data_IF_339800278172
#
_entry.id   IF_339800278172
#
_cell.length_a   1.000
_cell.length_b   1.000
_cell.length_c   1.000
_cell.angle_alpha   90.00
_cell.angle_beta   90.00
_cell.angle_gamma   90.00
#
_symmetry.space_group_name_H-M   'P 1'
#
loop_
_entity.id
_entity.type
_entity.pdbx_description
1 polymer ?
#
# COMPACT_ATOMS: atom_id res chain seq x y z
N UNK A 1 11.43 3.24 -16.85
CA UNK A 1 11.70 2.63 -18.09
C UNK A 1 9.93 2.37 -18.38
N UNK A 2 9.31 2.80 -19.29
CA UNK A 2 7.82 2.93 -20.34
C UNK A 2 7.31 1.35 -19.87
N UNK A 3 6.13 1.34 -19.85
CA UNK A 3 5.28 0.14 -19.70
C UNK A 3 5.17 -0.11 -21.93
N UNK A 4 5.42 -1.27 -22.11
CA UNK A 4 5.47 -1.52 -23.53
C UNK A 4 4.07 -2.86 -23.65
N UNK A 5 3.10 -2.57 -24.19
CA UNK A 5 1.95 -3.10 -24.14
C UNK A 5 1.33 -3.07 -25.74
N UNK A 6 -0.14 -3.30 -25.11
CA UNK A 6 -1.27 -3.46 -25.71
C UNK A 6 -2.47 -3.13 -24.71
N UNK A 7 -3.18 -2.31 -24.94
CA UNK A 7 -4.89 -2.08 -24.24
C UNK A 7 -6.07 -2.42 -25.23
N UNK A 8 -7.06 -2.38 -24.91
CA UNK A 8 -8.16 -2.42 -25.66
C UNK A 8 -9.00 -1.46 -24.61
N UNK A 9 -9.95 -0.61 -24.89
CA UNK A 9 -10.94 -0.49 -24.44
C UNK A 9 -12.40 -0.49 -24.57
N UNK A 10 -12.72 -1.11 -23.88
CA UNK A 10 -14.66 -1.80 -23.55
C UNK A 10 -15.49 -0.87 -22.92
N UNK A 11 -16.39 -1.35 -23.85
CA UNK A 11 -17.65 -0.08 -23.67
C UNK A 11 -17.37 1.42 -23.28
N UNK A 12 -16.20 1.88 -24.07
CA UNK A 12 -15.55 3.23 -23.86
C UNK A 12 -15.01 3.58 -22.07
N UNK A 13 -15.54 2.91 -21.32
CA UNK A 13 -14.97 3.12 -20.07
C UNK A 13 -13.93 1.87 -19.25
N UNK A 14 -14.16 0.58 -19.80
CA UNK A 14 -13.51 -0.32 -19.10
C UNK A 14 -11.78 -0.47 -19.90
N UNK A 15 -10.70 -0.42 -19.57
CA UNK A 15 -8.95 -0.32 -19.97
C UNK A 15 -8.99 -2.16 -19.41
N UNK A 16 -8.69 -2.43 -19.94
CA UNK A 16 -7.98 -3.65 -20.23
C UNK A 16 -6.22 -3.89 -21.25
N UNK A 17 -5.25 -3.87 -20.21
CA UNK A 17 -3.98 -3.91 -21.06
C UNK A 17 -3.02 -5.32 -20.59
N UNK A 18 -2.35 -5.58 -21.62
CA UNK A 18 -1.72 -6.26 -20.74
C UNK A 18 -0.13 -5.67 -21.44
N UNK A 19 0.88 -5.54 -20.80
CA UNK A 19 2.25 -5.34 -21.37
C UNK A 19 3.58 -5.84 -20.79
N UNK A 20 4.66 -5.67 -20.49
CA UNK A 20 5.57 -5.60 -19.68
C UNK A 20 6.55 -4.31 -18.62
N UNK A 21 6.68 -4.51 -17.73
CA UNK A 21 7.30 -3.21 -16.68
C UNK A 21 8.57 -4.18 -16.26
N UNK A 22 10.18 -3.07 -16.37
CA UNK A 22 10.85 -3.71 -16.05
C UNK A 22 11.62 -5.85 -16.55
N UNK A 23 10.92 -5.85 -17.64
CA UNK A 23 10.70 -7.62 -17.72
C UNK A 23 10.28 -8.44 -17.46
N UNK A 24 9.07 -8.13 -17.07
CA UNK A 24 7.99 -8.66 -16.20
C UNK A 24 6.60 -8.48 -16.35
N UNK A 25 5.41 -9.56 -16.76
CA UNK A 25 4.69 -9.35 -17.52
C UNK A 25 3.72 -9.00 -16.66
N UNK A 26 2.99 -7.68 -16.89
CA UNK A 26 1.94 -6.95 -16.13
C UNK A 26 0.56 -7.10 -17.09
N UNK A 27 -0.29 -7.16 -15.83
CA UNK A 27 -1.41 -6.95 -16.57
C UNK A 27 -2.60 -5.07 -15.49
N UNK A 28 -3.12 -4.44 -16.84
CA UNK A 28 -4.01 -3.74 -16.02
C UNK A 28 -5.41 -3.37 -16.32
N UNK A 29 -6.10 -3.13 -15.04
CA UNK A 29 -7.52 -3.29 -15.33
C UNK A 29 -7.79 -1.61 -14.65
N UNK A 30 -8.44 -1.04 -15.21
CA UNK A 30 -8.43 0.69 -15.04
C UNK A 30 -10.40 0.98 -15.53
N UNK A 31 -10.74 1.33 -14.27
CA UNK A 31 -12.17 2.20 -14.99
C UNK A 31 -11.93 3.72 -15.70
N UNK A 32 -12.31 4.30 -16.81
CA UNK A 32 -12.27 5.50 -17.19
C UNK A 32 -13.39 6.61 -16.52
N UNK A 33 -13.75 7.49 -15.68
CA UNK A 33 -14.53 8.06 -15.52
C UNK A 33 -15.60 8.49 -16.29
N UNK A 34 -16.44 8.58 -16.34
CA UNK A 34 -18.00 9.40 -17.32
C UNK A 34 -17.20 10.44 -18.30
N UNK A 35 -16.25 11.21 -17.97
CA UNK A 35 -16.23 13.00 -18.37
C UNK A 35 -14.82 12.37 -18.77
N UNK A 36 -14.10 11.17 -19.07
CA UNK A 36 -13.08 10.90 -19.59
C UNK A 36 -11.77 11.58 -18.54
N UNK A 37 -11.92 11.95 -18.05
CA UNK A 37 -11.15 13.02 -17.31
C UNK A 37 -9.75 11.64 -16.33
N UNK A 38 -10.27 10.83 -15.37
CA UNK A 38 -9.65 9.92 -14.62
C UNK A 38 -9.78 8.47 -15.11
N UNK A 39 -8.80 7.39 -14.97
CA UNK A 39 -8.28 5.85 -14.73
C UNK A 39 -8.48 5.73 -13.21
N UNK A 40 -9.31 4.76 -13.08
CA UNK A 40 -9.29 4.24 -11.25
C UNK A 40 -8.78 2.83 -11.31
N UNK A 41 -7.91 2.38 -10.96
CA UNK A 41 -7.70 0.64 -10.59
C UNK A 41 -6.76 0.07 -10.25
N UNK A 42 -6.32 -0.84 -11.25
CA UNK A 42 -4.83 -1.53 -10.92
C UNK A 42 -4.22 -1.83 -11.56
N UNK A 43 -2.60 -1.64 -11.28
CA UNK A 43 -2.01 -2.59 -12.09
C UNK A 43 -0.73 -3.71 -11.63
N UNK A 44 -1.00 -4.81 -11.92
CA UNK A 44 -0.24 -6.20 -11.00
C UNK A 44 0.38 -7.14 -11.78
N UNK A 45 1.48 -7.82 -11.33
CA UNK A 45 1.94 -8.81 -12.02
C UNK A 45 1.24 -9.93 -12.65
N UNK A 46 1.80 -10.62 -13.82
CA UNK A 46 0.96 -11.34 -14.23
C UNK A 46 1.93 -12.98 -13.74
N UNK A 47 1.29 -13.95 -13.22
CA UNK A 47 0.01 -14.32 -12.63
C UNK A 47 -0.42 -14.15 -11.15
N UNK A 48 0.11 -13.43 -10.95
CA UNK A 48 0.22 -12.79 -9.28
C UNK A 48 -0.59 -11.48 -9.30
N UNK A 49 -2.06 -11.84 -9.55
CA UNK A 49 -2.47 -10.33 -9.52
C UNK A 49 -2.69 -10.28 -7.87
N UNK A 50 -2.65 -10.67 -6.68
CA UNK A 50 -2.75 -10.21 -5.91
C UNK A 50 -1.32 -9.37 -5.55
N UNK A 51 -0.25 -9.02 -6.31
CA UNK A 51 0.73 -7.98 -6.18
C UNK A 51 0.47 -6.90 -7.10
N UNK A 52 -0.27 -6.36 -6.40
CA UNK A 52 -1.12 -5.01 -7.30
C UNK A 52 -0.71 -3.59 -6.35
N UNK A 53 -0.89 -2.57 -7.45
CA UNK A 53 -0.75 -1.58 -7.10
C UNK A 53 -2.00 -0.55 -7.37
N UNK A 54 -2.48 -0.05 -6.25
CA UNK A 54 -3.72 0.83 -7.24
C UNK A 54 -3.42 1.92 -7.29
N UNK A 55 -4.23 2.91 -8.22
CA UNK A 55 -3.86 3.63 -8.87
C UNK A 55 -4.87 4.76 -9.43
N UNK A 56 -4.75 5.99 -9.58
CA UNK A 56 -5.06 6.74 -10.17
C UNK A 56 -4.65 7.63 -11.21
N UNK A 57 -5.05 7.94 -12.52
CA UNK A 57 -4.07 8.43 -13.42
C UNK A 57 -5.24 9.22 -14.17
N UNK A 58 -4.66 10.52 -14.41
CA UNK A 58 -5.48 11.52 -15.36
C UNK A 58 -4.43 11.86 -16.70
N UNK A 59 -5.21 12.14 -17.65
CA UNK A 59 -4.09 12.61 -18.66
C UNK A 59 -3.45 14.02 -18.53
N UNK A 60 -2.07 14.05 -19.55
CA UNK A 60 -1.59 15.06 -18.66
C UNK A 60 -2.24 16.48 -19.88
N UNK A 61 -2.28 17.75 -19.16
CA UNK A 61 -2.77 18.83 -20.04
C UNK A 61 -4.58 18.61 -19.58
N UNK A 62 -4.89 17.57 -18.85
CA UNK A 62 -6.48 17.73 -18.47
C UNK A 62 -6.96 18.86 -17.52
N UNK A 63 -7.62 18.64 -16.89
CA UNK A 63 -8.02 20.35 -16.06
C UNK A 63 -7.41 20.07 -14.59
N UNK A 64 -6.74 21.27 -13.86
CA UNK A 64 -5.87 21.19 -13.30
C UNK A 64 -6.35 20.36 -12.16
N UNK A 65 -5.16 19.37 -11.62
CA UNK A 65 -5.65 18.80 -10.22
C UNK A 65 -4.91 17.62 -9.50
N UNK A 66 -4.45 17.89 -8.29
CA UNK A 66 -3.36 17.13 -7.22
C UNK A 66 -3.96 15.87 -7.28
N UNK A 67 -3.18 14.48 -7.86
CA UNK A 67 -3.37 12.91 -7.69
C UNK A 67 -2.89 12.88 -6.49
N UNK A 68 -1.78 12.97 -5.70
CA UNK A 68 -1.34 12.47 -5.06
C UNK A 68 0.04 13.92 -4.28
N UNK A 69 0.22 13.40 -3.18
CA UNK A 69 1.56 13.90 -2.01
C UNK A 69 2.54 12.76 -1.60
N UNK A 70 3.37 13.08 -1.86
CA UNK A 70 4.39 12.30 -1.43
C UNK A 70 5.34 12.51 -0.70
N UNK A 71 5.63 12.09 1.27
CA UNK A 71 4.91 11.26 1.47
C UNK A 71 3.50 12.23 2.04
N UNK A 72 2.87 11.24 2.49
CA UNK A 72 1.32 11.34 2.68
C UNK A 72 0.97 12.29 3.98
N UNK A 73 2.32 12.18 4.63
CA UNK A 73 2.14 13.14 6.19
C UNK A 73 3.67 13.13 6.52
N UNK A 74 3.61 14.19 7.80
CA UNK A 74 5.13 14.74 7.93
C UNK A 74 4.84 14.91 9.44
N UNK A 75 5.69 14.74 10.21
CA UNK A 75 5.87 14.73 11.33
C UNK A 75 5.83 16.49 12.09
N UNK A 76 5.35 16.69 13.29
CA UNK A 76 5.41 17.78 13.55
C UNK A 76 7.22 18.31 13.59
N UNK A 77 7.45 19.38 13.46
CA UNK A 77 9.25 19.75 13.91
C UNK A 77 9.74 19.14 13.03
N UNK A 78 9.91 18.47 11.88
CA UNK A 78 10.46 18.12 10.42
C UNK A 78 10.96 19.24 10.12
N UNK A 79 12.32 18.52 9.22
CA UNK A 79 13.08 20.12 8.68
C UNK A 79 13.61 19.27 7.47
N UNK A 80 13.78 20.47 6.90
CA UNK A 80 14.33 19.83 5.52
C UNK A 80 13.67 19.01 4.52
N UNK A 81 12.20 18.69 4.90
CA UNK A 81 11.74 17.26 4.17
C UNK A 81 11.56 17.60 2.75
N UNK A 82 11.67 16.38 1.77
CA UNK A 82 11.18 16.05 0.42
C UNK A 82 9.56 16.12 0.17
N UNK A 83 9.09 16.97 -0.54
CA UNK A 83 7.53 16.29 -0.81
C UNK A 83 7.29 16.73 -2.19
N UNK A 84 6.71 15.32 -2.55
CA UNK A 84 6.58 15.54 -3.94
C UNK A 84 5.08 15.32 -4.52
N UNK A 85 4.48 16.62 -5.18
CA UNK A 85 2.94 16.58 -5.35
C UNK A 85 3.24 15.98 -6.83
N UNK A 86 1.90 15.23 -6.95
CA UNK A 86 2.10 14.83 -8.82
C UNK A 86 0.22 15.42 -8.87
N UNK A 87 0.31 15.73 -10.24
CA UNK A 87 -1.21 16.08 -10.53
C UNK A 87 -0.76 16.20 -11.98
N UNK A 88 -1.66 17.14 -12.85
CA UNK A 88 -2.06 18.15 -13.95
C UNK A 88 -2.61 19.15 -13.81
N UNK A 89 -1.46 20.38 -14.60
CA UNK A 89 -1.45 21.25 -14.56
C UNK A 89 -1.14 22.26 -13.05
N UNK A 90 -0.32 21.21 -12.86
CA UNK A 90 0.53 21.81 -11.60
C UNK A 90 1.28 23.54 -12.06
N UNK A 91 1.74 24.12 -10.30
CA UNK A 91 3.24 24.96 -11.08
C UNK A 91 3.76 25.33 -9.63
N UNK A 92 4.66 26.25 -9.60
CA UNK A 92 5.67 26.66 -8.44
C UNK A 92 4.83 26.79 -7.31
N UNK A 93 3.48 27.65 -7.43
CA UNK A 93 2.85 27.99 -6.48
C UNK A 93 2.30 26.83 -5.46
N UNK A 94 3.43 27.02 -4.75
CA UNK A 94 2.60 25.89 -3.63
C UNK A 94 2.39 26.14 -2.13
N UNK A 95 1.45 25.17 -1.58
CA UNK A 95 1.24 25.44 -0.10
C UNK A 95 0.75 24.63 -0.05
N UNK A 96 1.20 23.71 1.28
CA UNK A 96 0.79 22.65 1.82
C UNK A 96 0.00 22.81 3.42
N UNK A 97 -0.60 23.92 3.57
CA UNK A 97 -1.43 24.47 4.29
C UNK A 97 -0.83 24.53 5.98
N UNK A 98 -1.55 24.81 6.60
CA UNK A 98 -1.02 25.46 8.31
C UNK A 98 0.25 24.99 9.05
N UNK A 99 0.84 25.63 9.11
CA UNK A 99 2.11 24.94 10.11
C UNK A 99 3.54 24.21 9.40
N UNK A 100 3.49 24.06 7.99
CA UNK A 100 3.70 23.85 6.32
C UNK A 100 4.46 25.23 6.37
N UNK A 101 6.05 25.59 6.18
CA UNK A 101 6.92 26.32 5.28
C UNK A 101 7.33 26.00 4.10
N UNK A 102 7.07 26.31 2.74
CA UNK A 102 7.69 25.40 1.89
C UNK A 102 8.98 26.59 1.52
N UNK A 103 10.40 25.76 1.64
CA UNK A 103 11.76 26.48 1.89
C UNK A 103 11.83 26.25 0.68
N UNK A 104 11.80 25.56 -0.61
CA UNK A 104 12.27 25.76 -2.18
C UNK A 104 11.69 24.93 -2.50
N UNK A 105 11.44 25.07 -3.99
CA UNK A 105 10.85 24.65 -5.04
C UNK A 105 12.49 23.89 -5.61
N UNK A 106 12.32 22.80 -5.96
CA UNK A 106 13.36 21.72 -6.01
C UNK A 106 12.81 21.72 -7.62
N UNK A 107 11.99 21.45 -7.98
CA UNK A 107 11.82 21.25 -9.76
C UNK A 107 10.17 21.63 -9.34
N UNK A 108 9.72 22.29 -10.70
CA UNK A 108 8.08 22.41 -11.23
C UNK A 108 7.70 21.86 -12.41
N UNK A 109 7.02 21.11 -12.63
CA UNK A 109 6.29 21.03 -14.37
C UNK A 109 5.22 20.94 -14.10
N UNK A 110 4.29 20.85 -15.01
CA UNK A 110 2.53 21.05 -15.21
C UNK A 110 2.34 19.58 -14.42
N UNK A 111 3.01 18.02 -14.47
CA UNK A 111 2.75 16.97 -13.74
C UNK A 111 3.22 16.25 -12.60
N UNK A 112 4.35 17.13 -12.38
CA UNK A 112 5.11 17.07 -11.11
C UNK A 112 5.98 18.44 -10.37
N UNK A 113 5.86 18.35 -8.81
CA UNK A 113 6.47 19.67 -8.40
C UNK A 113 7.25 19.08 -7.38
N UNK A 114 8.19 19.18 -6.95
CA UNK A 114 9.22 18.71 -5.82
C UNK A 114 9.61 19.83 -4.90
N UNK A 115 9.36 20.16 -3.88
CA UNK A 115 9.64 21.02 -2.70
C UNK A 115 9.94 20.49 -1.58
N UNK A 116 10.95 21.35 -1.01
CA UNK A 116 11.60 20.82 0.28
C UNK A 116 11.05 21.89 1.10
N UNK A 117 10.66 20.96 2.66
CA UNK A 117 9.43 22.36 3.65
C UNK A 117 10.13 21.39 4.92
N UNK A 118 9.55 22.66 5.89
CA UNK A 118 9.95 22.94 7.05
C UNK A 118 8.23 22.63 7.58
N UNK A 119 7.88 21.98 8.89
CA UNK A 119 6.60 21.76 9.90
C UNK A 119 7.39 22.56 11.03
N UNK A 120 6.58 23.12 11.47
CA UNK A 120 6.31 23.95 12.95
C UNK A 120 6.36 22.80 13.78
N UNK A 121 7.54 23.42 14.67
CA UNK A 121 7.67 22.16 16.38
C UNK A 121 6.33 22.06 16.76
N UNK A 122 5.35 23.38 16.93
CA UNK A 122 4.41 23.73 17.63
C UNK A 122 2.89 23.20 16.63
N UNK A 123 3.12 22.31 15.18
CA UNK A 123 2.03 22.33 14.25
C UNK A 123 1.09 21.57 14.58
N UNK A 124 -0.69 21.63 14.51
CA UNK A 124 -1.68 20.50 15.47
C UNK A 124 -1.78 19.58 14.51
N UNK A 125 -1.68 19.02 15.05
CA UNK A 125 -1.90 17.35 14.12
C UNK A 125 -3.12 17.38 13.11
N UNK A 126 -3.46 16.87 12.15
CA UNK A 126 -4.60 16.70 11.41
C UNK A 126 -4.20 17.19 9.89
N UNK A 127 -5.05 16.91 8.80
CA UNK A 127 -5.48 17.11 7.70
C UNK A 127 -5.05 18.31 7.14
N UNK A 128 -4.57 18.61 6.23
CA UNK A 128 -3.78 19.87 5.41
C UNK A 128 -4.48 20.05 3.61
N UNK A 129 -4.78 21.47 3.90
CA UNK A 129 -5.51 21.52 2.41
C UNK A 129 -4.36 21.73 1.23
N UNK A 130 -3.97 21.16 0.69
CA UNK A 130 -2.69 21.38 -0.49
C UNK A 130 -2.93 22.07 -1.75
N UNK A 131 -2.41 22.85 -2.23
CA UNK A 131 -2.15 23.72 -3.34
C UNK A 131 -0.99 24.00 -4.22
N UNK A 132 -1.28 23.74 -5.68
CA UNK A 132 -0.07 23.62 -6.44
C UNK A 132 -0.22 24.45 -7.57
N UNK A 133 -0.30 25.64 -7.69
CA UNK A 133 -0.85 26.44 -9.01
C UNK A 133 -2.88 26.48 -8.76
N UNK A 134 -3.48 26.34 -9.72
CA UNK A 134 -4.82 26.50 -10.15
C UNK A 134 -5.37 25.37 -8.70
N UNK A 135 -4.87 24.05 -8.78
CA UNK A 135 -5.14 22.45 -8.19
C UNK A 135 -4.97 23.11 -6.62
N UNK A 136 -6.59 22.46 -5.88
CA UNK A 136 -6.30 22.28 -4.45
C UNK A 136 -6.82 21.06 -4.11
N UNK A 137 -6.35 20.37 -3.02
CA UNK A 137 -7.11 19.33 -2.64
C UNK A 137 -6.71 19.19 -1.27
N UNK A 138 -7.93 18.69 -0.34
CA UNK A 138 -7.84 18.12 0.80
C UNK A 138 -7.83 17.22 1.16
N UNK A 139 -7.38 16.56 2.00
CA UNK A 139 -6.86 14.64 2.29
C UNK A 139 -5.80 14.29 2.09
N UNK A 140 -5.04 14.91 1.31
CA UNK A 140 -3.77 14.21 0.90
C UNK A 140 -2.63 14.15 1.26
N UNK A 141 -2.76 15.42 2.49
CA UNK A 141 -1.63 15.39 3.01
C UNK A 141 -1.89 15.87 4.52
N UNK A 142 -1.01 15.51 5.65
CA UNK A 142 -1.16 16.08 6.31
C UNK A 142 0.04 15.92 7.60
N UNK A 143 0.02 16.73 9.10
CA UNK A 143 0.78 16.97 10.09
C UNK A 143 0.43 15.77 11.20
N UNK A 144 1.19 15.31 11.43
CA UNK A 144 0.99 14.43 13.02
C UNK A 144 2.64 14.53 13.95
N UNK A 145 1.87 14.33 15.06
CA UNK A 145 2.82 14.79 15.97
C UNK A 145 3.47 13.35 16.66
N UNK A 146 3.25 11.85 16.79
CA UNK A 146 3.91 11.21 16.69
C UNK A 146 3.18 9.98 15.86
N UNK A 147 3.93 8.78 15.85
CA UNK A 147 3.32 7.31 14.91
C UNK A 147 3.04 6.52 16.64
N UNK A 148 1.80 6.82 16.60
CA UNK A 148 0.73 5.71 17.89
C UNK A 148 0.96 4.54 17.62
N UNK A 149 0.36 3.88 16.55
CA UNK A 149 0.20 2.64 16.42
C UNK A 149 0.77 2.38 15.36
N UNK A 150 0.36 0.81 15.03
CA UNK A 150 0.36 0.11 13.55
C UNK A 150 -0.40 -0.60 13.13
N UNK A 151 -0.94 -0.89 12.11
CA UNK A 151 -1.81 -2.07 11.88
C UNK A 151 -0.75 -3.15 10.70
N UNK A 152 -1.11 -4.41 10.56
CA UNK A 152 -0.78 -4.70 9.64
C UNK A 152 -2.20 -5.05 8.67
N UNK A 153 -1.85 -5.14 7.79
CA UNK A 153 -2.54 -4.90 6.29
C UNK A 153 -1.88 -5.37 5.52
N UNK A 154 -3.25 -6.42 4.20
CA UNK A 154 -3.99 -6.69 4.60
C UNK A 154 -4.65 -7.54 6.08
N UNK A 155 -5.89 -7.29 6.52
CA UNK A 155 -6.18 -8.13 7.92
C UNK A 155 -7.60 -8.20 7.55
N UNK A 156 -8.44 -9.75 7.27
CA UNK A 156 -7.84 -10.60 7.07
C UNK A 156 -7.25 -10.85 5.79
N UNK A 157 -6.63 -11.42 5.69
CA UNK A 157 -5.64 -12.15 4.47
C UNK A 157 -5.83 -13.41 4.18
N UNK A 158 -5.50 -13.96 3.08
CA UNK A 158 -5.91 -15.18 2.55
C UNK A 158 -4.67 -15.72 1.21
N UNK A 159 -3.86 -16.61 1.58
CA UNK A 159 -2.95 -17.40 0.51
C UNK A 159 -2.94 -18.79 -0.03
N UNK A 160 -2.68 -18.74 -0.50
CA UNK A 160 -2.87 -21.06 -1.25
C UNK A 160 -1.51 -21.06 -1.78
N UNK A 161 -1.71 -22.31 -1.13
CA UNK A 161 -0.69 -23.19 -1.52
C UNK A 161 -0.46 -23.64 -3.48
N UNK A 162 0.68 -23.84 -3.73
CA UNK A 162 0.74 -24.36 -4.93
C UNK A 162 1.97 -24.34 -5.41
N UNK A 163 2.52 -24.14 -6.82
CA UNK A 163 3.93 -24.45 -7.67
C UNK A 163 4.67 -25.93 -8.21
N UNK A 164 3.81 -27.07 -7.68
CA UNK A 164 4.22 -28.20 -7.97
C UNK A 164 3.30 -29.04 -9.45
N UNK A 165 2.72 -28.60 -9.89
CA UNK A 165 2.03 -28.54 -10.64
C UNK A 165 1.44 -27.63 -11.56
N UNK A 166 -0.28 -27.30 -11.74
CA UNK A 166 -1.12 -26.76 -12.85
C UNK A 166 -1.32 -25.50 -12.58
N UNK A 167 -0.92 -24.83 -11.23
CA UNK A 167 -1.25 -24.12 -10.30
C UNK A 167 0.38 -23.23 -9.69
N UNK A 168 -0.07 -21.76 -9.57
CA UNK A 168 0.95 -20.80 -8.74
C UNK A 168 0.43 -20.71 -7.42
N UNK A 169 1.25 -20.52 -6.96
CA UNK A 169 1.55 -19.96 -5.56
C UNK A 169 0.62 -18.51 -5.60
N UNK A 170 -0.51 -17.85 -4.42
CA UNK A 170 -0.81 -17.24 -4.26
C UNK A 170 -0.48 -16.57 -2.93
N UNK A 171 -0.05 -15.57 -3.28
CA UNK A 171 1.01 -14.46 -2.37
C UNK A 171 0.05 -13.80 -1.35
N UNK A 172 0.71 -12.81 -0.39
CA UNK A 172 0.19 -12.20 0.53
C UNK A 172 1.16 -10.91 0.69
N UNK A 173 1.46 -9.89 0.03
CA UNK A 173 1.78 -8.48 0.27
C UNK A 173 1.66 -8.26 1.69
N UNK A 174 2.30 -8.20 2.62
CA UNK A 174 1.52 -7.41 3.72
C UNK A 174 2.69 -6.28 4.09
N UNK A 175 1.55 -5.23 5.05
CA UNK A 175 2.25 -3.95 5.00
C UNK A 175 2.06 -3.19 6.29
N UNK A 176 3.28 -2.87 7.18
CA UNK A 176 3.08 -2.39 8.74
C UNK A 176 2.69 -0.78 8.05
N UNK A 177 1.08 -0.37 8.40
CA UNK A 177 1.07 0.72 8.20
C UNK A 177 1.05 1.70 9.56
N UNK A 178 1.58 2.83 9.53
CA UNK A 178 1.79 3.69 10.92
C UNK A 178 0.60 5.03 11.15
N UNK A 179 0.20 5.00 12.12
CA UNK A 179 -0.66 5.86 12.14
C UNK A 179 -0.99 6.58 13.31
N UNK A 180 -1.01 8.09 13.54
CA UNK A 180 -1.33 9.06 14.45
C UNK A 180 -2.38 8.99 15.21
N UNK A 181 -3.17 9.08 16.39
CA UNK A 181 -4.23 9.08 16.96
C UNK A 181 -5.45 10.67 16.99
N UNK A 182 -4.38 11.15 15.98
CA UNK A 182 -5.19 12.55 15.59
C UNK A 182 -5.29 13.52 16.87
N UNK A 183 -6.47 14.38 17.18
CA UNK A 183 -6.72 15.24 17.74
C UNK A 183 -7.37 15.11 19.05
N UNK A 184 -8.08 13.37 18.80
CA UNK A 184 -8.80 13.26 20.16
C UNK A 184 -8.12 11.98 21.02
N UNK A 185 -6.37 12.13 20.35
CA UNK A 185 -5.89 10.87 21.27
C UNK A 185 -6.71 9.43 21.69
N UNK A 186 -7.22 9.10 20.60
CA UNK A 186 -8.15 7.85 20.57
C UNK A 186 -7.18 6.95 19.25
N UNK A 187 -7.19 5.59 19.44
CA UNK A 187 -6.83 4.74 18.21
C UNK A 187 -8.22 4.69 17.61
N UNK A 188 -8.39 4.19 16.08
CA UNK A 188 -9.11 3.45 15.83
C UNK A 188 -10.72 4.23 15.41
N UNK A 189 -10.43 6.16 15.57
CA UNK A 189 -11.35 6.59 15.05
C UNK A 189 -11.52 7.54 14.14
N UNK A 190 -11.91 8.43 13.40
CA UNK A 190 -11.98 8.94 11.68
C UNK A 190 -11.07 10.22 11.68
N UNK A 191 -9.91 10.56 12.65
CA UNK A 191 -9.73 11.56 12.85
C UNK A 191 -7.81 10.99 12.47
N UNK A 192 -7.66 9.82 13.05
CA UNK A 192 -6.81 8.90 12.82
C UNK A 192 -5.67 9.32 11.29
N UNK A 193 -4.63 9.61 11.31
CA UNK A 193 -4.08 9.95 10.51
C UNK A 193 -3.12 9.08 10.38
N UNK A 194 -3.12 8.42 9.07
CA UNK A 194 -2.71 7.90 8.34
C UNK A 194 -0.61 8.39 7.90
N UNK A 195 0.02 7.82 8.60
CA UNK A 195 1.44 8.10 8.30
C UNK A 195 1.50 7.75 6.75
N UNK A 196 1.66 5.94 6.58
CA UNK A 196 1.88 5.14 5.60
C UNK A 196 2.79 3.83 6.24
N UNK A 197 3.19 3.67 4.93
CA UNK A 197 4.29 2.29 5.44
C UNK A 197 5.61 2.52 5.87
N UNK A 198 5.52 1.61 6.98
CA UNK A 198 6.73 2.07 7.80
C UNK A 198 7.79 0.51 7.76
N UNK A 199 9.29 0.21 8.27
CA UNK A 199 9.96 -1.02 8.08
C UNK A 199 9.85 -1.55 9.05
N UNK A 200 9.52 -2.59 9.12
CA UNK A 200 8.94 -3.77 10.30
C UNK A 200 9.47 -5.14 10.38
N UNK A 201 9.43 -5.38 11.26
CA UNK A 201 10.80 -7.14 11.63
C UNK A 201 8.93 -7.45 11.83
N UNK A 202 9.41 -8.54 10.55
CA UNK A 202 7.82 -9.96 10.35
C UNK A 202 8.15 -11.14 10.85
N UNK A 203 7.16 -11.77 11.48
CA UNK A 203 7.22 -13.07 11.83
C UNK A 203 5.47 -13.76 11.77
N UNK A 204 5.70 -15.09 11.12
CA UNK A 204 4.64 -15.77 11.36
C UNK A 204 4.61 -16.79 12.52
N UNK A 205 3.04 -16.50 13.86
CA UNK A 205 3.24 -16.91 14.33
C UNK A 205 2.21 -17.53 14.77
N UNK A 206 1.87 -18.73 15.64
CA UNK A 206 0.59 -19.66 15.47
C UNK A 206 -0.42 -19.13 16.21
N UNK A 207 -1.39 -19.22 15.37
CA UNK A 207 -2.98 -19.05 16.01
C UNK A 207 -3.51 -19.85 16.90
N UNK A 208 -2.27 -20.14 18.20
CA UNK A 208 -2.75 -20.93 19.08
C UNK A 208 -4.37 -21.90 19.26
N UNK A 209 -4.90 -22.43 18.46
CA UNK A 209 -6.47 -23.34 18.70
C UNK A 209 -5.94 -24.42 19.88
N UNK A 210 -4.72 -25.23 20.31
CA UNK A 210 -5.04 -26.20 20.77
C UNK A 210 -2.87 -26.17 20.53
N UNK A 211 -2.32 -27.58 21.56
CA UNK A 211 -1.00 -27.21 22.18
C UNK A 211 -0.32 -27.98 21.09
N UNK A 212 -1.45 -28.48 20.04
CA UNK A 212 -0.82 -29.65 18.76
C UNK A 212 -0.84 -28.92 17.50
N UNK A 213 -0.68 -27.75 17.38
CA UNK A 213 -1.23 -26.64 16.65
C UNK A 213 0.21 -25.96 15.91
N UNK A 214 1.04 -26.60 14.85
CA UNK A 214 2.08 -26.10 14.59
C UNK A 214 2.27 -25.18 13.06
N UNK A 215 0.74 -25.27 12.64
CA UNK A 215 0.27 -24.67 11.44
C UNK A 215 1.40 -23.37 10.99
N UNK A 216 1.73 -22.87 12.26
CA UNK A 216 3.43 -21.69 11.59
C UNK A 216 4.63 -22.19 11.41
N UNK A 217 4.71 -23.71 11.79
CA UNK A 217 6.02 -24.20 11.05
C UNK A 217 5.94 -24.51 9.36
N UNK A 218 4.75 -24.85 8.82
CA UNK A 218 4.34 -25.51 8.07
C UNK A 218 3.94 -24.86 6.68
N UNK A 219 2.84 -23.65 6.98
CA UNK A 219 1.70 -23.03 6.13
C UNK A 219 2.92 -22.34 5.52
N UNK A 220 4.26 -21.76 5.29
CA UNK A 220 5.13 -20.90 4.48
C UNK A 220 5.74 -19.69 5.37
N UNK A 221 6.25 -19.03 4.82
CA UNK A 221 7.52 -17.94 5.52
C UNK A 221 6.72 -16.75 4.57
N UNK A 222 7.47 -15.51 5.51
CA UNK A 222 7.45 -14.24 5.49
C UNK A 222 8.73 -13.43 5.46
N UNK A 223 9.18 -12.92 4.10
CA UNK A 223 10.26 -12.04 3.91
C UNK A 223 10.68 -11.15 4.73
N UNK A 224 11.69 -10.42 4.86
CA UNK A 224 11.97 -8.46 5.54
C UNK A 224 11.01 -7.47 4.83
N UNK A 225 10.49 -7.76 3.66
CA UNK A 225 9.70 -6.81 2.69
C UNK A 225 8.09 -7.42 3.70
N UNK A 226 7.72 -8.33 4.24
CA UNK A 226 6.32 -8.35 4.71
C UNK A 226 5.34 -9.37 3.64
N UNK A 227 6.71 -9.76 2.77
CA UNK A 227 5.73 -10.75 1.47
C UNK A 227 6.13 -12.46 1.77
N UNK A 228 4.79 -12.84 1.88
CA UNK A 228 4.07 -14.20 2.39
C UNK A 228 3.91 -14.64 1.35
N UNK A 229 5.08 -16.04 1.03
CA UNK A 229 5.14 -17.16 0.42
C UNK A 229 4.75 -18.53 0.90
N UNK A 230 3.03 -19.09 0.32
CA UNK A 230 2.78 -20.22 1.50
C UNK A 230 3.89 -21.47 1.02
N UNK A 231 3.67 -22.24 1.53
CA UNK A 231 4.15 -23.70 1.13
C UNK A 231 3.23 -24.15 0.27
N UNK A 232 4.39 -25.10 -0.13
CA UNK A 232 3.81 -26.11 -1.39
C UNK A 232 2.86 -26.86 -1.24
N UNK A 233 2.00 -27.16 -2.32
CA UNK A 233 0.87 -27.98 -2.61
C UNK A 233 0.80 -29.64 -2.22
N UNK A 234 -0.18 -30.00 -1.98
CA UNK A 234 -0.45 -31.45 -1.36
C UNK A 234 -0.31 -31.98 -0.34
N UNK A 235 0.08 -33.63 0.15
CA UNK A 235 0.13 -34.29 1.45
C UNK A 235 1.79 -33.79 1.91
N UNK A 236 2.12 -33.64 3.22
CA UNK A 236 3.03 -33.62 3.81
C UNK A 236 3.35 -34.45 4.93
N UNK A 237 4.21 -35.20 4.83
CA UNK A 237 4.65 -36.60 5.62
C UNK A 237 5.01 -36.13 6.73
N UNK A 238 5.81 -34.90 6.64
CA UNK A 238 5.71 -33.98 8.25
C UNK A 238 4.48 -34.07 9.02
N UNK A 239 3.50 -33.27 8.76
CA UNK A 239 2.37 -33.40 9.11
C UNK A 239 1.49 -34.30 9.64
N UNK A 240 0.98 -34.42 11.09
CA UNK A 240 -0.33 -35.44 11.67
C UNK A 240 -1.12 -35.89 10.11
N UNK A 241 -1.11 -37.19 10.09
CA UNK A 241 -1.90 -37.49 9.08
C UNK A 241 -1.78 -37.11 7.38
N UNK A 242 -0.48 -36.84 7.57
CA UNK A 242 -0.08 -35.98 5.94
C UNK A 242 -0.93 -35.16 5.63
N UNK A 243 -1.43 -34.04 5.92
CA UNK A 243 -2.10 -32.80 6.32
C UNK A 243 -1.33 -32.20 5.40
N UNK A 244 -2.21 -31.37 4.22
CA UNK A 244 -1.23 -29.97 3.54
C UNK A 244 -0.72 -29.39 3.68
N UNK A 245 0.17 -28.04 3.63
CA UNK A 245 0.56 -27.18 4.21
C UNK A 245 0.23 -26.13 4.25
N UNK A 246 -1.59 -26.24 4.83
CA UNK A 246 -2.15 -24.98 5.39
C UNK A 246 -2.59 -24.74 6.94
N UNK A 247 -3.43 -23.82 7.20
CA UNK A 247 -3.22 -23.60 8.46
C UNK A 247 -4.01 -21.86 8.74
N UNK A 248 -4.29 -21.53 9.20
CA UNK A 248 -4.30 -20.24 10.26
C UNK A 248 -3.27 -19.42 11.26
N UNK A 249 -2.80 -18.82 11.00
CA UNK A 249 -1.74 -17.88 11.08
C UNK A 249 -2.00 -16.35 11.48
N UNK A 250 -1.08 -15.71 12.83
CA UNK A 250 -1.02 -14.41 13.08
C UNK A 250 0.17 -14.10 12.23
N UNK A 251 -0.19 -13.09 11.18
CA UNK A 251 1.54 -12.12 10.14
C UNK A 251 1.46 -11.83 11.69
N UNK A 252 2.60 -11.22 12.29
CA UNK A 252 3.20 -9.90 13.42
C UNK A 252 4.19 -8.93 12.68
N UNK A 253 4.05 -7.72 12.81
CA UNK A 253 4.59 -6.80 12.43
C UNK A 253 4.93 -5.68 13.88
N UNK A 254 6.48 -5.52 13.95
CA UNK A 254 7.09 -4.66 14.62
C UNK A 254 7.86 -3.42 13.98
N UNK A 255 7.50 -2.79 15.33
CA UNK A 255 8.03 -1.21 14.14
C UNK A 255 8.68 -0.68 15.48
N UNK A 256 10.15 0.19 15.50
CA UNK A 256 10.44 1.59 16.36
C UNK A 256 10.62 2.46 15.72
N UNK A 257 9.76 3.51 15.94
CA UNK A 257 10.00 4.58 15.55
C UNK A 257 10.70 5.42 15.91
N UNK A 258 11.00 6.66 15.28
CA UNK A 258 11.95 7.46 15.71
C UNK A 258 11.98 8.60 17.07
N UNK A 259 12.44 8.20 18.20
CA UNK A 259 12.26 8.15 19.62
C UNK A 259 11.95 7.55 20.78
N UNK A 260 11.79 6.10 20.40
CA UNK A 260 11.58 5.00 20.95
C UNK A 260 10.69 4.48 21.09
N UNK A 261 10.51 3.33 21.75
CA UNK A 261 9.05 2.81 22.14
C UNK A 261 9.03 1.48 20.80
N UNK A 262 8.26 0.60 21.18
CA UNK A 262 8.34 -0.55 20.52
C UNK A 262 6.16 -0.72 20.48
N UNK A 263 6.53 -0.26 18.79
CA UNK A 263 4.64 -0.74 18.28
C UNK A 263 4.74 -1.90 17.46
N UNK A 264 3.63 -2.59 18.42
CA UNK A 264 3.24 -4.36 17.39
C UNK A 264 1.92 -4.78 17.18
N UNK A 265 1.47 -4.64 15.90
CA UNK A 265 0.33 -5.24 15.54
C UNK A 265 0.49 -7.10 14.74
N UNK A 266 -0.60 -7.15 14.42
CA UNK A 266 -0.89 -8.51 13.87
C UNK A 266 -2.30 -9.07 13.37
N UNK A 267 -2.39 -9.11 11.71
CA UNK A 267 -2.91 -9.23 10.71
C UNK A 267 -3.41 -10.99 10.56
N UNK A 268 -4.65 -11.63 10.85
CA UNK A 268 -4.84 -12.63 10.56
C UNK A 268 -4.37 -13.23 9.05
N UNK A 269 -4.17 -14.37 8.75
CA UNK A 269 -3.75 -14.91 7.75
C UNK A 269 -4.81 -16.49 7.65
N UNK A 270 -5.25 -16.52 6.47
CA UNK A 270 -5.59 -18.56 6.33
C UNK A 270 -4.62 -17.90 5.26
N UNK A 271 -3.98 -19.41 5.18
CA UNK A 271 -3.00 -20.39 4.43
C UNK A 271 -3.78 -21.35 3.64
N UNK A 272 -4.61 -21.64 2.74
CA UNK A 272 -5.66 -22.63 1.72
C UNK A 272 -4.82 -23.50 1.07
N UNK A 273 -5.71 -24.46 0.12
CA UNK A 273 -5.60 -25.49 -0.36
C UNK A 273 -5.63 -24.25 -1.89
N UNK A 274 -5.05 -25.03 -3.20
CA UNK A 274 -4.26 -23.95 -4.30
C UNK A 274 -6.20 -24.10 -5.27
N UNK A 275 -5.94 -22.93 -5.76
CA UNK A 275 -7.11 -22.53 -7.01
C UNK A 275 -6.68 -22.90 -8.38
N UNK A 276 -7.51 -24.53 -8.41
CA UNK A 276 -7.57 -24.82 -10.13
C UNK A 276 -8.29 -24.52 -11.28
N UNK A 277 -9.33 -23.84 -10.68
CA UNK A 277 -10.20 -23.04 -11.22
C UNK A 277 -9.71 -21.66 -11.16
N UNK A 278 -9.74 -20.39 -11.55
CA UNK A 278 -9.66 -19.46 -11.86
C UNK A 278 -9.85 -19.03 -13.21
N UNK A 279 -11.10 -17.85 -12.82
CA UNK A 279 -12.08 -17.01 -13.69
C UNK A 279 -11.48 -15.84 -13.43
N UNK A 280 -11.78 -15.33 -14.34
CA UNK A 280 -11.46 -13.50 -14.97
C UNK A 280 -12.77 -12.85 -13.81
N UNK A 281 -13.28 -13.41 -13.06
CA UNK A 281 -14.58 -12.70 -12.18
C UNK A 281 -14.58 -13.94 -11.17
N UNK A 282 -14.12 -13.73 -10.09
CA UNK A 282 -14.08 -14.50 -8.98
C UNK A 282 -14.86 -14.24 -8.16
#
# INVERSE_FOLDING_TARGET
>A
QPIEGKATLYGGYAWRASGTLAGKPIREVFHISMDGSTFTGARFDDPHFELRGVETRAFAGSSPRILSVMPKALQAGTKNATVTIVGTGLSKEVSLGDGVTVKKVVSASPTKVVVTVDVAGKATAGQRNVKAGGSAAGKLFAVYTAVDFIKVVPSPAMSRTGGLGFVVKQLVQFDAMAYSKGADGAAGTEDDIEVGRVPAVWKVVELASSNEDHDAEFVGSIDRNGLFTPGDEGPNPKRFMQENNIGDVWVTATHTPPGGGTLSARGYLLATIPLYVQRPVQ
#
